data_IF_413149332787
#
_entry.id   IF_413149332787
#
_cell.length_a   1.000
_cell.length_b   1.000
_cell.length_c   1.000
_cell.angle_alpha   90.00
_cell.angle_beta   90.00
_cell.angle_gamma   90.00
#
_symmetry.space_group_name_H-M   'P 1'
#
loop_
_entity.id
_entity.type
_entity.pdbx_description
1 polymer ?
#
# COMPACT_ATOMS: atom_id res chain seq x y z
N UNK A 1 -6.51 -72.58 28.86
CA UNK A 1 -7.04 -71.00 28.95
C UNK A 1 -6.60 -70.01 29.03
N UNK A 2 -6.42 -68.88 28.38
CA UNK A 2 -5.33 -67.87 27.84
C UNK A 2 -5.32 -66.47 28.66
N UNK A 3 -3.95 -66.12 28.62
CA UNK A 3 -3.32 -65.00 29.37
C UNK A 3 -4.32 -64.05 28.42
N UNK A 4 -4.63 -62.73 29.49
CA UNK A 4 -4.84 -61.34 28.55
C UNK A 4 -3.66 -60.75 28.65
N UNK A 5 -3.79 -59.87 27.07
CA UNK A 5 -2.56 -58.73 27.06
C UNK A 5 -2.73 -57.73 27.35
N UNK A 6 -1.76 -57.48 28.64
CA UNK A 6 -2.09 -55.76 28.60
C UNK A 6 -1.81 -55.27 27.84
N UNK A 7 -2.80 -54.31 27.39
CA UNK A 7 -2.88 -53.06 26.43
C UNK A 7 -1.94 -52.34 27.20
N UNK A 8 -1.10 -51.76 25.99
CA UNK A 8 0.25 -50.64 26.34
C UNK A 8 -0.83 -49.39 25.53
N UNK A 9 -0.88 -48.47 26.41
CA UNK A 9 -1.49 -46.98 26.27
C UNK A 9 -0.23 -45.96 26.01
N UNK A 10 -0.06 -46.15 24.43
CA UNK A 10 0.69 -44.99 23.93
C UNK A 10 -0.10 -43.70 23.81
N UNK A 11 0.82 -42.75 24.74
CA UNK A 11 0.46 -41.71 25.01
C UNK A 11 0.82 -40.54 23.82
N UNK A 12 0.73 -40.28 22.64
CA UNK A 12 0.79 -39.23 21.45
C UNK A 12 0.80 -38.40 21.75
N UNK A 13 1.88 -38.10 21.75
CA UNK A 13 2.21 -36.14 22.28
C UNK A 13 1.73 -35.44 21.04
N UNK A 14 0.67 -34.92 20.70
CA UNK A 14 0.25 -33.73 19.45
C UNK A 14 0.93 -32.19 19.70
N UNK A 15 2.18 -32.70 19.21
CA UNK A 15 2.84 -31.26 19.22
C UNK A 15 1.78 -30.30 18.59
N UNK A 16 0.96 -29.73 18.79
CA UNK A 16 0.27 -28.57 18.28
C UNK A 16 1.76 -27.50 17.76
N UNK A 17 2.47 -27.71 16.56
CA UNK A 17 2.79 -26.74 15.70
C UNK A 17 2.15 -25.74 15.86
N UNK A 18 2.02 -24.63 16.64
CA UNK A 18 1.76 -23.37 16.76
C UNK A 18 2.36 -22.80 15.37
N UNK A 19 2.06 -23.10 14.37
CA UNK A 19 2.85 -22.39 12.58
C UNK A 19 2.38 -20.56 13.33
N UNK A 20 3.64 -20.66 13.45
CA UNK A 20 3.76 -19.05 13.42
C UNK A 20 3.55 -18.52 12.14
N UNK A 21 2.78 -18.54 11.41
CA UNK A 21 2.91 -17.96 9.93
C UNK A 21 3.67 -16.83 10.04
N UNK A 22 4.83 -16.48 9.12
CA UNK A 22 5.18 -15.09 8.98
C UNK A 22 3.87 -14.08 8.87
N UNK A 23 4.41 -13.15 9.45
CA UNK A 23 3.68 -12.08 9.35
C UNK A 23 4.45 -11.56 7.82
N UNK A 24 4.21 -12.47 7.09
CA UNK A 24 5.05 -12.02 5.19
C UNK A 24 5.11 -10.34 5.02
N UNK A 25 5.93 -10.05 5.59
CA UNK A 25 6.59 -8.42 5.50
C UNK A 25 5.78 -7.53 4.63
N UNK A 26 5.23 -6.75 4.59
CA UNK A 26 4.77 -6.15 3.90
C UNK A 26 5.62 -5.54 2.79
N UNK A 27 6.55 -5.05 3.13
CA UNK A 27 8.27 -4.51 2.54
C UNK A 27 8.32 -5.88 1.39
N UNK A 28 8.02 -7.20 1.93
CA UNK A 28 8.62 -7.87 0.22
C UNK A 28 7.66 -8.30 -0.33
N UNK A 29 6.77 -7.63 -0.19
CA UNK A 29 5.25 -7.82 -0.66
C UNK A 29 5.37 -7.34 -2.31
N UNK A 30 5.38 -8.02 -3.49
CA UNK A 30 5.81 -7.15 -5.04
C UNK A 30 4.33 -6.28 -4.91
N UNK A 31 5.19 -5.25 -5.72
CA UNK A 31 4.45 -4.08 -6.27
C UNK A 31 5.19 -3.16 -7.38
N UNK A 32 4.06 -3.23 -8.47
CA UNK A 32 4.25 -2.38 -9.55
C UNK A 32 4.35 -0.71 -8.70
N UNK A 33 3.34 -0.10 -8.00
CA UNK A 33 3.78 0.95 -7.61
C UNK A 33 3.40 1.35 -6.28
N UNK A 34 3.76 2.26 -5.83
CA UNK A 34 3.98 2.89 -4.34
C UNK A 34 3.47 3.80 -4.32
N UNK A 35 2.54 4.80 -2.85
CA UNK A 35 2.11 6.11 -3.14
C UNK A 35 1.94 6.41 -1.65
N UNK A 36 2.80 7.72 -1.39
CA UNK A 36 2.91 8.09 0.12
C UNK A 36 2.17 9.18 0.17
N UNK A 37 1.66 9.79 1.13
CA UNK A 37 1.72 11.18 1.38
C UNK A 37 2.51 11.63 2.78
N UNK A 38 3.08 12.48 2.32
CA UNK A 38 4.65 13.25 2.82
C UNK A 38 4.04 14.76 4.15
N UNK A 39 4.68 14.57 5.52
CA UNK A 39 4.91 15.68 5.45
C UNK A 39 5.15 15.24 7.18
N UNK A 40 5.97 16.83 7.79
CA UNK A 40 6.57 18.10 7.22
C UNK A 40 7.99 17.74 6.40
N UNK A 41 8.30 18.00 5.94
CA UNK A 41 9.85 18.34 5.68
C UNK A 41 10.25 17.39 4.35
N UNK A 42 9.72 17.22 3.36
CA UNK A 42 10.12 16.32 2.60
C UNK A 42 11.55 16.34 1.91
N UNK A 43 12.59 15.44 1.65
CA UNK A 43 13.98 15.46 1.09
C UNK A 43 13.54 14.28 -0.32
N UNK A 44 13.98 14.64 -1.12
CA UNK A 44 14.23 13.75 -2.14
C UNK A 44 15.36 12.79 -2.52
N UNK A 45 16.42 13.55 -1.30
CA UNK A 45 17.46 12.77 -1.32
C UNK A 45 17.63 11.51 -0.16
N UNK A 46 16.87 11.48 0.84
CA UNK A 46 16.59 10.92 2.29
C UNK A 46 15.23 9.75 1.89
N UNK A 47 14.87 8.70 2.40
CA UNK A 47 14.11 7.76 2.68
C UNK A 47 13.01 8.41 3.65
N UNK A 48 11.96 9.24 3.31
CA UNK A 48 10.99 9.69 3.46
C UNK A 48 9.98 8.93 4.14
N UNK A 49 10.25 7.45 4.29
CA UNK A 49 9.44 6.59 4.60
C UNK A 49 8.96 6.54 5.89
N UNK A 50 9.23 7.53 6.98
CA UNK A 50 9.12 7.97 8.70
C UNK A 50 8.47 8.95 8.83
N UNK A 51 8.19 9.84 7.33
CA UNK A 51 7.58 11.15 7.61
C UNK A 51 5.72 10.12 6.97
N UNK A 52 5.94 9.93 6.35
CA UNK A 52 4.68 9.33 5.56
C UNK A 52 3.35 8.75 6.26
N UNK A 53 2.27 9.75 6.26
CA UNK A 53 0.88 10.17 7.11
C UNK A 53 0.18 8.60 6.48
N UNK A 54 0.07 8.78 5.16
CA UNK A 54 -0.24 7.59 4.22
C UNK A 54 0.56 6.95 3.52
N UNK A 55 0.05 5.36 3.26
CA UNK A 55 0.88 5.07 2.60
C UNK A 55 -0.15 3.60 2.08
N UNK A 56 0.23 3.92 0.38
CA UNK A 56 -0.43 2.46 -0.19
C UNK A 56 0.27 2.00 -1.46
N UNK A 57 0.60 0.57 -2.02
CA UNK A 57 1.06 -0.14 -2.74
C UNK A 57 -0.06 -0.97 -3.26
N UNK A 58 0.34 -1.23 -4.53
CA UNK A 58 -0.23 -2.22 -5.46
C UNK A 58 0.58 -3.20 -6.42
N UNK A 59 0.01 -4.43 -6.96
CA UNK A 59 0.15 -4.51 -8.46
C UNK A 59 -0.13 -4.30 -9.68
N UNK A 60 -1.28 -4.18 -9.84
CA UNK A 60 -2.44 -3.46 -10.57
C UNK A 60 -3.03 -2.08 -10.21
N UNK A 61 -3.55 -1.61 -11.22
CA UNK A 61 -4.46 -0.35 -10.98
C UNK A 61 -5.28 -0.25 -9.97
N UNK A 62 -6.01 0.99 -9.63
CA UNK A 62 -6.85 1.15 -8.53
C UNK A 62 -7.87 2.13 -9.29
N UNK A 63 -8.68 1.13 -8.79
CA UNK A 63 -10.47 1.98 -9.21
C UNK A 63 -10.56 3.51 -8.33
N UNK A 64 -11.68 4.52 -8.00
CA UNK A 64 -11.31 5.13 -7.18
C UNK A 64 -11.05 4.58 -5.70
N UNK A 65 -10.20 5.54 -5.11
CA UNK A 65 -10.04 5.27 -3.64
C UNK A 65 -10.36 6.90 -2.77
N UNK A 66 -10.55 7.23 -2.04
CA UNK A 66 -10.76 8.76 -1.27
C UNK A 66 -9.66 8.24 -0.48
N UNK A 67 -9.32 9.11 0.07
CA UNK A 67 -8.35 9.43 1.29
C UNK A 67 -9.47 9.70 2.27
N UNK A 68 -9.34 8.83 3.52
CA UNK A 68 -10.26 9.09 4.62
C UNK A 68 -9.56 9.73 5.73
N UNK A 69 -9.60 11.22 5.19
CA UNK A 69 -9.68 12.09 6.34
C UNK A 69 -9.26 12.15 8.07
N UNK A 70 -10.47 11.12 8.43
CA UNK A 70 -10.67 10.71 10.00
C UNK A 70 -9.93 9.65 10.10
N UNK A 71 -8.68 9.10 9.44
CA UNK A 71 -7.90 8.12 9.97
C UNK A 71 -6.44 8.78 9.85
N UNK A 72 -6.37 9.56 8.17
CA UNK A 72 -5.13 10.38 7.70
C UNK A 72 -5.14 11.80 8.69
N UNK A 73 -4.44 12.74 9.07
CA UNK A 73 -4.45 14.10 8.91
C UNK A 73 -3.46 14.69 7.40
N UNK A 74 -4.65 14.44 6.63
CA UNK A 74 -3.91 15.70 5.58
C UNK A 74 -3.92 16.88 5.71
N UNK A 75 -4.19 17.50 6.88
CA UNK A 75 -3.71 19.11 6.92
C UNK A 75 -2.09 19.24 7.22
N UNK A 76 -1.84 18.28 7.47
CA UNK A 76 0.02 18.27 8.07
C UNK A 76 0.46 17.56 6.08
N UNK A 77 0.01 17.36 5.26
CA UNK A 77 0.67 16.55 4.04
C UNK A 77 1.33 17.87 3.19
N UNK A 78 2.04 17.75 3.12
CA UNK A 78 3.23 19.01 1.99
C UNK A 78 3.03 18.38 0.62
N UNK A 79 3.36 16.96 1.08
CA UNK A 79 3.70 16.47 -0.93
C UNK A 79 3.53 14.90 -0.87
N UNK A 80 3.44 14.43 -2.19
CA UNK A 80 3.73 12.74 -2.79
C UNK A 80 4.91 12.80 -2.68
N UNK A 81 4.86 11.15 -2.86
CA UNK A 81 6.12 10.21 -3.47
C UNK A 81 5.17 9.52 -4.11
N UNK A 82 5.47 8.97 -5.32
CA UNK A 82 5.23 8.36 -6.70
C UNK A 82 6.30 7.64 -7.14
N UNK A 83 5.62 6.11 -6.93
CA UNK A 83 6.81 5.04 -7.65
C UNK A 83 6.07 4.65 -8.08
N UNK A 84 6.14 4.05 -9.38
CA UNK A 84 5.69 3.05 -10.19
C UNK A 84 6.84 3.12 -11.26
N UNK A 85 8.18 1.88 -10.97
CA UNK A 85 9.42 1.35 -11.57
C UNK A 85 8.74 0.01 -12.49
N UNK A 86 9.36 0.11 -14.11
CA UNK A 86 9.04 -0.78 -15.28
C UNK A 86 8.95 -0.69 -15.74
N UNK A 87 8.57 -1.21 -16.90
CA UNK A 87 7.66 -1.19 -18.41
C UNK A 87 6.28 -0.63 -18.78
N UNK A 88 5.90 -1.56 -17.81
CA UNK A 88 4.37 -1.30 -17.57
C UNK A 88 4.16 -0.18 -16.00
N UNK A 89 4.16 0.54 -16.45
CA UNK A 89 4.42 2.47 -15.69
C UNK A 89 2.83 2.29 -15.18
N UNK A 90 2.52 2.92 -14.11
CA UNK A 90 1.62 3.53 -14.10
C UNK A 90 1.40 5.01 -13.33
N UNK A 91 0.10 5.53 -13.71
CA UNK A 91 -0.30 7.40 -13.37
C UNK A 91 -0.79 7.13 -11.99
N UNK A 92 -0.62 8.25 -11.97
CA UNK A 92 -1.70 8.58 -10.32
C UNK A 92 -2.66 9.74 -11.14
N UNK A 93 -3.43 9.73 -10.96
CA UNK A 93 -4.60 10.55 -11.03
C UNK A 93 -5.04 10.66 -9.64
N UNK A 94 -5.26 12.69 -9.35
CA UNK A 94 -5.86 12.41 -8.22
C UNK A 94 -6.77 13.69 -8.43
N UNK A 95 -7.82 13.89 -7.78
CA UNK A 95 -8.90 14.24 -7.83
C UNK A 95 -9.74 15.26 -6.82
N UNK A 96 -10.29 16.40 -6.86
CA UNK A 96 -10.60 17.00 -6.12
C UNK A 96 -11.75 16.15 -5.31
N UNK A 97 -12.61 15.13 -5.09
CA UNK A 97 -13.67 14.57 -4.50
C UNK A 97 -13.34 13.12 -4.45
N UNK A 98 -13.26 12.41 -3.44
CA UNK A 98 -13.49 11.23 -2.61
C UNK A 98 -14.30 10.02 -3.66
N UNK A 99 -14.79 10.48 -4.34
CA UNK A 99 -15.19 10.06 -5.63
C UNK A 99 -14.92 9.71 -7.21
N UNK A 100 -13.77 10.61 -7.36
CA UNK A 100 -12.88 10.99 -8.88
C UNK A 100 -14.22 11.17 -9.81
N UNK A 101 -15.31 12.20 -9.35
CA UNK A 101 -16.34 12.43 -10.13
C UNK A 101 -16.06 13.82 -11.07
N UNK A 102 -14.54 14.49 -10.38
CA UNK A 102 -14.52 15.49 -10.56
C UNK A 102 -13.93 15.66 -11.93
N UNK A 103 -13.64 16.88 -13.23
CA UNK A 103 -13.56 16.69 -14.62
C UNK A 103 -12.19 17.11 -14.79
N UNK A 104 -11.26 17.90 -13.75
CA UNK A 104 -9.77 17.74 -13.51
C UNK A 104 -9.02 17.32 -12.75
N UNK A 105 -8.34 16.04 -13.24
CA UNK A 105 -7.44 15.22 -12.44
C UNK A 105 -6.35 16.26 -12.46
N UNK A 106 -5.36 16.43 -11.31
CA UNK A 106 -3.82 16.44 -11.50
C UNK A 106 -3.25 15.42 -11.42
N UNK A 107 -2.36 15.26 -12.58
CA UNK A 107 -1.78 13.47 -12.86
C UNK A 107 -0.27 13.44 -12.93
N UNK A 108 0.12 12.62 -12.29
CA UNK A 108 1.85 12.43 -12.34
C UNK A 108 2.02 11.65 -13.31
N UNK A 109 2.81 11.60 -14.29
CA UNK A 109 2.65 10.46 -15.25
C UNK A 109 4.30 9.87 -15.55
N UNK A 110 4.93 10.47 -14.68
CA UNK A 110 6.58 10.12 -15.22
C UNK A 110 6.65 8.91 -14.53
N UNK A 111 5.99 7.89 -13.59
CA UNK A 111 6.05 6.82 -12.76
C UNK A 111 7.06 7.32 -11.79
N UNK A 112 8.01 8.42 -11.71
CA UNK A 112 8.91 8.72 -10.14
C UNK A 112 9.03 9.95 -10.16
N UNK A 113 8.10 10.16 -8.37
CA UNK A 113 7.92 11.96 -8.09
C UNK A 113 8.27 11.55 -6.60
N UNK A 114 9.41 12.42 -5.93
CA UNK A 114 9.60 12.37 -5.03
C UNK A 114 9.17 13.77 -4.59
N UNK A 115 8.57 14.29 -2.98
CA UNK A 115 8.19 15.72 -3.07
C UNK A 115 7.35 16.55 -4.28
N UNK A 116 7.02 15.65 -4.42
CA UNK A 116 5.78 16.31 -5.78
C UNK A 116 4.28 17.09 -4.91
N UNK A 117 4.03 18.61 -4.95
CA UNK A 117 2.76 19.12 -4.22
C UNK A 117 1.53 18.72 -4.06
N UNK A 118 1.40 18.47 -2.65
CA UNK A 118 -0.02 17.87 -2.41
C UNK A 118 -0.39 19.27 -2.55
N UNK A 119 -1.62 19.18 -3.43
CA UNK A 119 -2.75 19.99 -3.48
C UNK A 119 -4.23 19.95 -2.81
N UNK A 120 -4.39 19.33 -1.86
CA UNK A 120 -5.39 19.27 -1.18
C UNK A 120 -6.53 18.30 -2.07
N UNK A 121 -6.11 17.12 -3.18
CA UNK A 121 -7.23 16.27 -3.37
C UNK A 121 -7.39 15.13 -2.81
N UNK A 122 -8.79 14.69 -2.88
CA UNK A 122 -9.33 14.37 -1.97
C UNK A 122 -9.79 12.43 -2.35
N UNK A 123 -9.20 12.18 -3.80
CA UNK A 123 -9.36 11.25 -3.98
C UNK A 123 -7.85 10.76 -5.62
N UNK A 124 -8.17 9.24 -5.54
CA UNK A 124 -7.05 8.96 -6.17
C UNK A 124 -7.70 7.39 -7.15
N UNK A 125 -6.76 7.51 -8.85
CA UNK A 125 -7.12 6.34 -9.06
C UNK A 125 -5.75 5.85 -9.50
N UNK A 126 -5.28 4.53 -10.02
CA UNK A 126 -4.04 4.11 -10.53
C UNK A 126 -4.42 3.79 -11.78
N UNK A 127 -3.96 4.20 -13.08
CA UNK A 127 -4.30 3.65 -14.15
C UNK A 127 -2.84 3.70 -14.87
N UNK A 128 -2.98 2.48 -15.50
CA UNK A 128 -1.84 2.33 -16.74
C UNK A 128 -1.24 3.78 -17.28
N UNK A 129 -0.12 3.36 -17.94
CA UNK A 129 0.19 4.72 -18.46
C UNK A 129 0.20 5.03 -19.58
N UNK A 130 -0.53 6.54 -19.73
CA UNK A 130 -1.08 7.24 -20.56
C UNK A 130 -2.71 6.83 -20.64
N UNK A 131 -3.03 6.18 -19.91
CA UNK A 131 -4.28 6.10 -19.10
C UNK A 131 -5.28 7.75 -18.81
N UNK A 132 -6.69 7.09 -19.46
CA UNK A 132 -7.58 8.45 -18.70
C UNK A 132 -7.74 8.50 -17.37
N UNK A 133 -8.11 9.81 -17.21
CA UNK A 133 -8.39 10.16 -15.68
C UNK A 133 -10.00 10.80 -16.31
#
# INVERSE_FOLDING_TARGET
>A
MYLPPLLTLTLTLMLSTTSSALQTRDILKPRNWDLRLLGPGCNPNASNIDISVFHQSGLYGADCEGLDTSVYNTTSVESVSWKSPGVDRYDLCMYSDAQCAGGNADVIRDGWEVCYPFTGWEGFRVVEGGGEC
#
